data_IF_786069483211
#
_entry.id   IF_786069483211
#
_cell.length_a   1.000
_cell.length_b   1.000
_cell.length_c   1.000
_cell.angle_alpha   90.00
_cell.angle_beta   90.00
_cell.angle_gamma   90.00
#
_symmetry.space_group_name_H-M   'P 1'
#
loop_
_entity.id
_entity.type
_entity.pdbx_description
1 polymer ?
#
# COMPACT_ATOMS: atom_id res chain seq x y z
N UNK A 1 10.30 -40.71 -6.62
CA UNK A 1 10.00 -40.31 -5.67
C UNK A 1 9.68 -38.76 -5.89
N UNK A 2 8.29 -38.65 -6.22
CA UNK A 2 8.05 -36.82 -6.00
C UNK A 2 7.24 -36.81 -4.73
N UNK A 3 8.30 -36.11 -3.74
CA UNK A 3 7.81 -35.22 -2.61
C UNK A 3 6.72 -33.84 -3.07
N UNK A 4 5.66 -34.26 -2.43
CA UNK A 4 4.58 -33.44 -2.17
C UNK A 4 5.24 -31.66 -1.95
N UNK A 5 4.78 -30.46 -2.95
CA UNK A 5 5.18 -29.54 -2.48
C UNK A 5 4.72 -29.06 -0.98
N UNK A 6 5.13 -28.87 -0.66
CA UNK A 6 4.38 -28.48 1.34
C UNK A 6 3.96 -27.23 1.23
N UNK A 7 3.15 -27.63 1.35
CA UNK A 7 2.22 -26.27 1.45
C UNK A 7 2.81 -25.17 2.67
N UNK A 8 3.45 -23.99 2.07
CA UNK A 8 3.66 -23.15 2.90
C UNK A 8 2.49 -22.22 3.35
N UNK A 9 2.39 -21.85 4.50
CA UNK A 9 1.65 -20.89 4.90
C UNK A 9 2.46 -19.84 5.12
N UNK A 10 2.43 -18.39 4.36
CA UNK A 10 3.62 -17.57 4.57
C UNK A 10 2.10 -15.93 5.01
N UNK A 11 2.46 -15.79 6.19
CA UNK A 11 2.02 -14.42 6.53
C UNK A 11 2.68 -13.09 5.60
N UNK A 12 1.50 -12.99 4.52
CA UNK A 12 2.12 -11.43 4.01
C UNK A 12 1.56 -10.67 4.60
N UNK A 13 2.29 -9.17 4.17
CA UNK A 13 1.28 -8.19 4.52
C UNK A 13 1.51 -7.26 3.60
N UNK A 14 0.61 -6.42 3.41
CA UNK A 14 0.10 -5.20 2.09
C UNK A 14 1.07 -4.28 2.31
N UNK A 15 1.79 -3.73 1.10
CA UNK A 15 2.26 -2.65 1.45
C UNK A 15 1.63 -0.95 2.09
N UNK A 16 2.01 -0.52 2.91
CA UNK A 16 1.08 0.86 3.18
C UNK A 16 1.10 1.32 1.68
N UNK A 17 1.68 1.82 0.45
CA UNK A 17 1.26 2.46 -0.31
C UNK A 17 -0.03 1.63 -1.23
N UNK A 18 -0.84 0.64 -0.93
CA UNK A 18 -1.46 0.17 -2.07
C UNK A 18 -3.28 -0.17 -0.79
N UNK A 19 -2.74 0.34 0.10
CA UNK A 19 -3.38 0.39 1.52
C UNK A 19 -5.25 1.28 0.90
N UNK A 20 -4.83 1.88 0.48
CA UNK A 20 -5.84 2.95 -0.39
C UNK A 20 -7.03 2.15 -0.92
N UNK A 21 -6.03 1.17 -2.04
CA UNK A 21 -6.69 0.73 -3.08
C UNK A 21 -7.65 -0.72 -2.50
N UNK A 22 -7.32 -1.38 -1.23
CA UNK A 22 -7.90 -1.79 -0.61
C UNK A 22 -9.19 -1.22 0.17
N UNK A 23 -9.42 -0.07 0.57
CA UNK A 23 -9.91 0.64 1.25
C UNK A 23 -11.07 0.85 0.37
N UNK A 24 -11.03 1.17 -1.22
CA UNK A 24 -11.39 1.37 -1.92
C UNK A 24 -12.33 0.11 -2.58
N UNK A 25 -12.13 -1.09 -2.21
CA UNK A 25 -12.95 -2.30 -2.45
C UNK A 25 -14.26 -2.56 -2.06
N UNK A 26 -15.35 -2.97 -2.41
CA UNK A 26 -16.78 -3.68 -1.74
C UNK A 26 -16.35 -5.34 -1.40
N UNK A 27 -17.37 -5.64 -0.31
CA UNK A 27 -17.88 -7.39 -0.39
C UNK A 27 -18.22 -7.85 -1.22
N UNK A 28 -17.26 -8.92 -1.69
CA UNK A 28 -17.51 -9.48 -3.01
C UNK A 28 -16.29 -9.48 -3.97
N UNK A 29 -15.94 -8.25 -3.73
CA UNK A 29 -14.77 -7.61 -5.08
C UNK A 29 -13.70 -9.05 -4.78
N UNK A 30 -13.26 -9.02 -6.45
CA UNK A 30 -12.03 -10.07 -6.64
C UNK A 30 -11.14 -9.46 -6.10
N UNK A 31 -9.91 -9.61 -5.29
CA UNK A 31 -8.65 -8.78 -5.29
C UNK A 31 -7.51 -10.08 -5.31
N UNK A 32 -6.53 -9.18 -6.64
CA UNK A 32 -5.56 -10.17 -6.55
C UNK A 32 -4.32 -9.87 -6.41
N UNK A 33 -3.80 -10.13 -4.98
CA UNK A 33 -2.27 -10.27 -4.66
C UNK A 33 -1.12 -10.58 -5.70
N UNK A 34 -0.13 -9.29 -5.62
CA UNK A 34 0.66 -9.54 -6.47
C UNK A 34 2.57 -9.38 -5.21
N UNK A 35 3.18 -10.97 -5.45
CA UNK A 35 4.19 -10.61 -4.57
C UNK A 35 5.39 -9.44 -4.71
N UNK A 36 5.85 -8.84 -3.66
CA UNK A 36 7.22 -8.05 -4.02
C UNK A 36 8.10 -8.05 -3.12
N UNK A 37 9.14 -7.11 -3.18
CA UNK A 37 10.12 -7.59 -2.46
C UNK A 37 10.40 -5.96 -1.91
N UNK A 38 11.00 -5.85 -0.59
CA UNK A 38 11.48 -4.98 0.77
C UNK A 38 11.45 -3.88 -0.61
N UNK A 39 12.51 -3.84 -0.99
CA UNK A 39 13.03 -2.46 -1.90
C UNK A 39 11.65 -1.62 -3.33
N UNK A 40 11.21 -2.53 -4.25
CA UNK A 40 9.98 -1.99 -4.41
C UNK A 40 8.73 -1.80 -3.81
N UNK A 41 9.08 -2.06 -2.66
CA UNK A 41 7.64 -1.58 -1.86
C UNK A 41 8.09 0.05 -1.08
N UNK A 42 9.32 0.09 -0.72
CA UNK A 42 10.15 1.26 -0.17
C UNK A 42 10.01 2.20 -1.70
N UNK A 43 10.08 1.96 -2.90
CA UNK A 43 9.91 2.58 -4.14
C UNK A 43 8.89 3.39 -4.37
N UNK A 44 7.66 2.55 -4.16
CA UNK A 44 6.76 2.78 -4.20
C UNK A 44 5.57 3.56 -3.43
N UNK A 45 6.20 3.88 -2.14
CA UNK A 45 5.96 4.89 -0.38
C UNK A 45 6.62 5.78 -1.26
N UNK A 46 7.55 5.93 -2.01
CA UNK A 46 8.50 7.10 -2.39
C UNK A 46 7.84 7.68 -3.03
N UNK A 47 7.50 7.14 -4.45
CA UNK A 47 6.49 8.13 -5.40
C UNK A 47 5.13 8.81 -5.16
N UNK A 48 4.53 7.96 -4.04
CA UNK A 48 3.33 8.46 -3.31
C UNK A 48 4.01 9.43 -2.39
N UNK A 49 4.85 9.43 -1.68
CA UNK A 49 4.63 10.60 -0.99
C UNK A 49 5.10 11.89 -2.27
N UNK A 50 6.24 11.78 -2.93
CA UNK A 50 6.38 12.41 -4.02
C UNK A 50 4.95 13.51 -4.83
N UNK A 51 4.03 12.54 -5.10
CA UNK A 51 3.35 12.73 -5.96
C UNK A 51 2.24 13.23 -4.68
N UNK A 52 2.41 13.40 -3.66
CA UNK A 52 1.50 14.16 -2.69
C UNK A 52 2.40 15.32 -2.81
N UNK A 53 3.19 15.50 -2.55
CA UNK A 53 4.52 17.31 -2.09
C UNK A 53 4.10 17.81 -3.39
N UNK A 54 4.10 17.28 -4.62
CA UNK A 54 3.58 17.98 -5.56
C UNK A 54 2.31 18.57 -5.66
N UNK A 55 1.31 17.94 -5.79
CA UNK A 55 0.09 18.09 -5.45
C UNK A 55 -0.13 19.41 -4.21
N UNK A 56 0.40 19.20 -3.29
CA UNK A 56 0.61 20.54 -2.11
C UNK A 56 1.05 21.47 -2.59
N UNK A 57 1.95 21.31 -3.25
CA UNK A 57 2.49 22.42 -3.85
C UNK A 57 2.07 23.77 -4.47
N UNK A 58 1.03 22.52 -5.75
CA UNK A 58 0.21 23.25 -6.64
C UNK A 58 -1.47 23.71 -5.80
N UNK A 59 -1.82 23.63 -5.06
CA UNK A 59 -2.76 24.10 -3.96
C UNK A 59 -2.76 25.17 -2.93
N UNK A 60 -3.33 26.30 -3.69
CA UNK A 60 -3.08 27.12 -3.19
C UNK A 60 -4.63 27.31 -1.98
N UNK A 61 -5.09 25.94 -1.73
CA UNK A 61 -6.04 26.01 -0.78
C UNK A 61 -5.10 25.79 0.21
N UNK A 62 -5.43 26.47 1.61
CA UNK A 62 -4.75 26.09 3.00
C UNK A 62 -5.70 24.91 3.25
N UNK A 63 -5.24 23.83 3.12
CA UNK A 63 -5.98 22.95 3.97
C UNK A 63 -5.31 22.61 4.94
N UNK A 64 -6.29 22.72 6.13
CA UNK A 64 -5.28 22.35 7.10
C UNK A 64 -5.44 20.82 7.84
N UNK A 65 -4.35 20.51 7.73
CA UNK A 65 -3.97 18.42 7.60
C UNK A 65 -3.92 18.93 9.41
N UNK A 66 -4.90 17.51 9.60
CA UNK A 66 -4.76 17.03 11.25
C UNK A 66 -4.74 16.09 10.95
N UNK A 67 -3.06 15.17 11.69
CA UNK A 67 -2.77 13.77 11.70
C UNK A 67 -3.31 13.10 12.72
N UNK A 68 -3.62 12.41 13.10
CA UNK A 68 -3.92 10.68 13.89
C UNK A 68 -2.78 10.68 14.38
N UNK A 69 -2.44 11.41 15.79
CA UNK A 69 -1.12 11.14 16.92
C UNK A 69 -1.74 9.79 17.74
N UNK A 70 -0.88 8.95 17.69
CA UNK A 70 -1.23 7.46 18.96
C UNK A 70 -1.05 8.09 20.22
N UNK A 71 -1.34 8.19 21.14
CA UNK A 71 -0.94 8.96 22.52
C UNK A 71 -0.20 7.16 23.08
#
# INVERSE_FOLDING_TARGET
MHRPAWRVRAYVTVIRADIHLLAQRAPGDAVRFAATTPCLARDALRVQASELQAAEIESDDVVTWASIRWA
#
